data_IF_924513797677
#
_entry.id   IF_924513797677
#
_cell.length_a   1.000
_cell.length_b   1.000
_cell.length_c   1.000
_cell.angle_alpha   90.00
_cell.angle_beta   90.00
_cell.angle_gamma   90.00
#
_symmetry.space_group_name_H-M   'P 1'
#
loop_
_entity.id
_entity.type
_entity.pdbx_description
1 polymer ?
#
# COMPACT_ATOMS: atom_id res chain seq x y z
N UNK A 1 5.52 20.20 1.41
CA UNK A 1 6.82 18.87 1.17
C UNK A 1 5.63 18.23 -0.15
N UNK A 2 6.42 18.24 -1.39
CA UNK A 2 5.97 17.98 -2.54
C UNK A 2 6.43 16.08 -2.19
N UNK A 3 5.30 15.06 -2.72
CA UNK A 3 5.42 13.78 -1.82
C UNK A 3 6.05 12.94 -3.49
N UNK A 4 7.59 12.98 -4.03
CA UNK A 4 7.74 12.34 -5.22
C UNK A 4 7.18 11.15 -5.54
N UNK A 5 7.34 10.28 -4.46
CA UNK A 5 6.74 9.35 -5.14
C UNK A 5 5.68 8.25 -4.05
N UNK A 6 4.80 9.07 -4.46
CA UNK A 6 3.02 8.19 -4.21
C UNK A 6 3.43 6.82 -4.08
N UNK A 7 3.79 6.10 -4.71
CA UNK A 7 3.64 4.42 -4.89
C UNK A 7 4.47 3.76 -4.08
N UNK A 8 5.94 4.09 -3.64
CA UNK A 8 6.42 4.10 -2.54
C UNK A 8 6.65 4.51 -1.29
N UNK A 9 5.82 5.55 -0.62
CA UNK A 9 5.01 5.68 -0.18
C UNK A 9 4.16 4.64 0.57
N UNK A 10 2.90 4.65 -0.40
CA UNK A 10 2.36 3.01 -0.19
C UNK A 10 2.73 2.00 0.38
N UNK A 11 3.76 1.40 -0.74
CA UNK A 11 3.98 0.02 -0.08
C UNK A 11 5.19 0.20 1.43
N UNK A 12 5.70 1.55 1.65
CA UNK A 12 6.39 1.69 2.71
C UNK A 12 5.51 1.53 4.07
N UNK A 13 4.11 2.40 3.68
CA UNK A 13 3.02 1.97 4.77
C UNK A 13 2.88 0.31 5.08
N UNK A 14 2.20 0.01 4.12
CA UNK A 14 2.04 -1.58 4.18
C UNK A 14 3.15 -2.00 4.64
N UNK A 15 4.63 -2.21 4.48
CA UNK A 15 5.58 -2.68 5.33
C UNK A 15 5.71 -2.43 6.72
N UNK A 16 5.56 -1.02 7.08
CA UNK A 16 5.80 -0.82 8.16
C UNK A 16 4.47 -0.98 9.38
N UNK A 17 3.64 -1.47 8.77
CA UNK A 17 1.97 -1.69 9.28
C UNK A 17 2.21 -2.85 9.36
N UNK A 18 2.87 -3.99 8.94
CA UNK A 18 3.06 -5.43 8.95
C UNK A 18 4.30 -5.80 10.12
N UNK A 19 5.11 -4.88 10.51
CA UNK A 19 6.49 -4.77 11.32
C UNK A 19 5.15 -4.07 12.26
N UNK A 20 4.14 -3.94 12.46
CA UNK A 20 4.18 -2.94 13.58
C UNK A 20 2.64 -3.73 14.42
N UNK A 21 2.37 -5.36 13.18
CA UNK A 21 1.50 -5.88 13.77
C UNK A 21 -0.20 -5.02 13.63
N UNK A 22 -0.03 -4.45 12.70
CA UNK A 22 -1.29 -4.09 12.55
C UNK A 22 -2.41 -4.89 11.01
N UNK A 23 -4.00 -4.66 11.37
CA UNK A 23 -4.48 -5.83 9.83
C UNK A 23 -5.04 -4.66 9.47
N UNK A 24 -4.80 -3.24 8.90
CA UNK A 24 -5.41 -2.78 7.86
C UNK A 24 -4.60 -1.09 7.78
N UNK A 25 -4.48 -1.32 7.02
CA UNK A 25 -3.72 0.08 6.44
C UNK A 25 -4.94 1.27 5.73
N UNK A 26 -4.19 2.70 5.71
CA UNK A 26 -5.31 3.15 5.22
C UNK A 26 -4.65 4.09 4.06
N UNK A 27 -4.55 4.37 2.53
CA UNK A 27 -3.84 4.29 1.63
C UNK A 27 -4.42 5.32 0.73
N UNK A 28 -4.37 6.75 0.39
CA UNK A 28 -5.04 7.97 -0.60
C UNK A 28 -5.43 7.90 -1.79
N UNK A 29 -6.60 7.12 -2.09
CA UNK A 29 -7.38 6.99 -3.69
C UNK A 29 -6.34 7.37 -5.03
N UNK A 30 -5.81 6.35 -5.17
CA UNK A 30 -5.04 6.60 -7.28
C UNK A 30 -5.64 5.47 -8.15
N UNK A 31 -6.01 5.56 -9.43
CA UNK A 31 -6.02 4.37 -9.70
C UNK A 31 -4.58 3.38 -9.99
N UNK A 32 -3.84 4.24 -10.01
CA UNK A 32 -2.55 3.79 -9.76
C UNK A 32 -2.36 2.55 -8.54
N UNK A 33 -2.59 3.15 -7.57
CA UNK A 33 -2.82 2.32 -6.83
C UNK A 33 -3.48 1.34 -6.10
N UNK A 34 -4.51 1.43 -6.87
CA UNK A 34 -5.65 0.41 -7.03
C UNK A 34 -5.14 -0.69 -7.85
N UNK A 35 -4.98 -0.38 -8.78
CA UNK A 35 -4.14 -1.77 -9.56
C UNK A 35 -3.03 -2.11 -9.07
N UNK A 36 -2.17 -1.97 -8.69
CA UNK A 36 -1.16 -2.28 -7.83
C UNK A 36 -1.48 -3.34 -6.40
N UNK A 37 -2.25 -2.76 -5.40
CA UNK A 37 -2.44 -2.68 -4.38
C UNK A 37 -4.11 -4.62 -5.34
N UNK A 38 -4.71 -4.51 -6.12
CA UNK A 38 -5.26 -5.78 -6.83
C UNK A 38 -4.70 -6.94 -7.47
N UNK A 39 -3.23 -6.53 -7.87
CA UNK A 39 -2.13 -7.32 -7.99
C UNK A 39 -1.74 -8.54 -6.71
N UNK A 40 -1.36 -7.08 -5.74
CA UNK A 40 -1.11 -7.90 -4.61
C UNK A 40 -2.32 -8.76 -3.72
N UNK A 41 -3.44 -8.70 -4.16
CA UNK A 41 -4.31 -9.17 -3.52
C UNK A 41 -4.65 -10.59 -4.23
N UNK A 42 -4.44 -10.50 -5.84
CA UNK A 42 -4.62 -11.60 -6.67
C UNK A 42 -3.56 -12.83 -6.14
N UNK A 43 -2.17 -12.04 -6.10
CA UNK A 43 -1.39 -13.27 -5.78
C UNK A 43 -0.83 -13.84 -4.36
N UNK A 44 -2.02 -12.85 -3.27
CA UNK A 44 -2.07 -13.52 -2.08
C UNK A 44 -1.20 -12.75 -1.30
N UNK A 45 -0.79 -11.43 -1.50
CA UNK A 45 0.12 -11.25 -0.40
C UNK A 45 -0.19 -9.80 0.64
N UNK A 46 -1.65 -9.35 0.04
CA UNK A 46 -2.70 -8.73 0.94
C UNK A 46 -3.93 -8.97 0.91
N UNK A 47 -4.84 -9.21 2.08
CA UNK A 47 -6.45 -9.47 2.13
C UNK A 47 -7.32 -8.32 2.04
#
# INVERSE_FOLDING_TARGET
MAMSDPLGDMLTRIRNAQHARMSVVLSPASKLRANVLEVLKREGYIR
#
